data_IF_325466474417
#
_entry.id   IF_325466474417
#
_cell.length_a   1.000
_cell.length_b   1.000
_cell.length_c   1.000
_cell.angle_alpha   90.00
_cell.angle_beta   90.00
_cell.angle_gamma   90.00
#
_symmetry.space_group_name_H-M   'P 1'
#
loop_
_entity.id
_entity.type
_entity.pdbx_description
1 polymer ?
#
# COMPACT_ATOMS: atom_id res chain seq x y z
N UNK A 1 8.63 22.84 10.65
CA UNK A 1 9.11 21.52 10.82
C UNK A 1 9.01 21.35 9.50
N UNK A 2 10.47 19.97 9.09
CA UNK A 2 10.52 20.05 7.48
C UNK A 2 9.48 18.60 7.21
N UNK A 3 9.33 17.75 8.28
CA UNK A 3 8.57 16.28 8.12
C UNK A 3 7.45 16.89 8.12
N UNK A 4 6.76 18.02 8.51
CA UNK A 4 5.50 18.33 8.74
C UNK A 4 4.77 18.48 6.97
N UNK A 5 5.95 19.47 6.77
CA UNK A 5 5.91 20.24 5.59
C UNK A 5 6.13 19.33 4.21
N UNK A 6 6.98 18.25 4.50
CA UNK A 6 7.16 17.16 3.38
C UNK A 6 5.48 16.50 3.24
N UNK A 7 4.90 15.84 4.59
CA UNK A 7 3.69 15.58 4.35
C UNK A 7 2.26 16.07 3.99
N UNK A 8 2.87 17.59 4.12
CA UNK A 8 1.67 18.04 3.76
C UNK A 8 1.83 18.12 1.92
N UNK A 9 2.74 18.11 1.43
CA UNK A 9 3.49 18.04 0.05
C UNK A 9 2.72 16.87 -0.40
N UNK A 10 2.49 15.72 -0.10
CA UNK A 10 1.96 14.94 -0.34
C UNK A 10 0.62 14.51 -0.50
N UNK A 11 0.18 14.49 -1.57
CA UNK A 11 -1.40 14.25 -1.63
C UNK A 11 -1.82 13.00 -2.22
N UNK A 12 -2.63 12.23 -1.33
CA UNK A 12 -3.20 10.72 -0.90
C UNK A 12 -4.49 10.96 -1.09
N UNK A 13 -5.67 10.03 -1.61
CA UNK A 13 -6.88 9.95 -0.84
C UNK A 13 -6.69 9.41 0.20
N UNK A 14 -7.49 10.13 1.33
CA UNK A 14 -7.19 10.45 2.67
C UNK A 14 -7.72 8.58 3.11
N UNK A 15 -8.20 7.82 2.85
CA UNK A 15 -8.83 6.94 3.31
C UNK A 15 -7.72 5.43 2.44
N UNK A 16 -6.77 5.50 2.06
CA UNK A 16 -6.15 4.81 1.57
C UNK A 16 -4.57 4.75 1.78
N UNK A 17 -4.37 5.70 2.84
CA UNK A 17 -2.96 5.70 2.98
C UNK A 17 -3.21 5.88 4.86
N UNK A 18 -2.64 4.99 5.64
CA UNK A 18 -2.59 5.09 7.24
C UNK A 18 -1.96 6.20 7.59
N UNK A 19 -0.86 5.55 6.74
CA UNK A 19 0.51 6.61 7.18
C UNK A 19 1.74 6.17 6.34
N UNK A 20 2.66 7.43 6.44
CA UNK A 20 4.01 6.89 5.39
C UNK A 20 5.27 7.45 6.23
N UNK A 21 6.52 6.69 5.80
CA UNK A 21 7.52 7.41 6.53
C UNK A 21 8.86 7.97 5.38
N UNK A 22 8.94 9.22 4.78
CA UNK A 22 9.95 9.24 3.71
C UNK A 22 11.23 8.58 4.07
N UNK A 23 11.75 7.87 3.03
CA UNK A 23 13.37 7.20 3.35
C UNK A 23 14.22 8.25 2.92
N UNK A 24 13.89 8.72 1.58
CA UNK A 24 14.68 9.97 0.67
C UNK A 24 14.09 10.64 0.06
N UNK A 25 14.72 11.34 -0.76
CA UNK A 25 13.56 12.07 -1.74
C UNK A 25 12.97 11.20 -3.07
N UNK A 26 13.65 9.81 -3.12
CA UNK A 26 13.19 8.71 -4.09
C UNK A 26 12.06 7.61 -3.32
N UNK A 27 12.75 7.38 -2.12
CA UNK A 27 11.32 5.94 -1.98
C UNK A 27 10.90 6.56 -0.10
N UNK A 28 9.91 5.99 -0.57
CA UNK A 28 9.06 5.97 0.93
C UNK A 28 8.64 4.89 1.14
N UNK A 29 7.86 4.42 2.45
CA UNK A 29 7.21 3.32 2.97
C UNK A 29 5.68 3.76 3.23
N UNK A 30 4.97 3.25 2.84
CA UNK A 30 3.29 3.58 2.81
C UNK A 30 2.98 2.55 4.03
N UNK A 31 2.05 2.67 4.34
CA UNK A 31 1.00 1.57 4.93
C UNK A 31 -0.29 1.51 4.23
N UNK A 32 -1.02 0.99 3.54
CA UNK A 32 -2.39 0.77 3.21
C UNK A 32 -3.27 -0.36 3.20
N UNK A 33 -4.31 -0.38 2.47
CA UNK A 33 -5.11 -1.50 3.44
C UNK A 33 -4.57 -2.60 2.22
N UNK A 34 -5.28 -4.02 2.18
CA UNK A 34 -5.54 -4.55 1.52
C UNK A 34 -6.47 -4.25 0.24
N UNK A 35 -6.29 -4.23 -1.23
CA UNK A 35 -7.52 -4.02 -1.80
C UNK A 35 -8.35 -5.65 -2.21
N UNK A 36 -9.45 -5.69 -2.70
CA UNK A 36 -10.41 -6.30 -2.28
C UNK A 36 -9.93 -7.78 -3.47
N UNK A 37 -9.53 -7.07 -4.83
CA UNK A 37 -8.63 -8.14 -5.97
C UNK A 37 -7.93 -8.95 -5.28
N UNK A 38 -6.87 -8.29 -4.51
CA UNK A 38 -6.25 -8.82 -3.57
C UNK A 38 -6.59 -10.22 -2.55
N UNK A 39 -6.94 -9.88 -2.11
CA UNK A 39 -7.87 -10.80 -1.35
C UNK A 39 -7.70 -11.98 -1.61
N UNK A 40 -6.98 -13.80 -0.48
CA UNK A 40 -7.08 -14.97 -1.28
C UNK A 40 -6.24 -14.89 -1.69
N UNK A 41 -5.33 -13.86 -2.55
CA UNK A 41 -3.98 -14.23 -3.39
C UNK A 41 -2.88 -14.27 -2.36
N UNK A 42 -1.69 -14.89 -3.37
CA UNK A 42 -0.75 -14.63 -2.12
C UNK A 42 0.34 -13.43 -2.96
N UNK A 43 1.61 -12.69 -2.20
CA UNK A 43 2.04 -12.35 -2.63
C UNK A 43 2.68 -12.40 -4.11
N UNK A 44 3.28 -13.28 -4.44
CA UNK A 44 3.87 -14.10 -5.20
C UNK A 44 2.60 -13.42 -6.89
N UNK A 45 1.34 -14.38 -6.54
CA UNK A 45 0.13 -13.86 -7.44
C UNK A 45 0.22 -12.75 -7.64
N UNK A 46 0.07 -12.00 -6.87
CA UNK A 46 -0.27 -10.78 -7.13
C UNK A 46 1.10 -9.72 -7.65
N UNK A 47 2.18 -10.28 -7.68
CA UNK A 47 3.54 -9.57 -8.21
C UNK A 47 3.84 -8.07 -8.21
N UNK A 48 3.97 -7.78 -6.75
CA UNK A 48 3.93 -6.25 -6.66
C UNK A 48 5.03 -5.81 -7.18
N UNK A 49 5.83 -5.95 -7.33
CA UNK A 49 7.56 -5.98 -8.06
C UNK A 49 6.88 -5.14 -9.36
N UNK A 50 6.19 -6.07 -9.96
CA UNK A 50 6.32 -6.45 -11.85
C UNK A 50 5.50 -5.38 -12.18
N UNK A 51 3.90 -5.19 -11.51
CA UNK A 51 3.08 -4.70 -11.85
C UNK A 51 2.79 -2.51 -10.83
N UNK A 52 3.40 -3.12 -9.87
CA UNK A 52 3.28 -1.74 -9.07
C UNK A 52 4.62 -1.04 -9.27
N UNK A 53 6.18 -1.61 -9.50
CA UNK A 53 7.24 -1.16 -9.12
C UNK A 53 7.66 -0.74 -7.31
N UNK A 54 6.76 -1.61 -6.34
CA UNK A 54 6.76 -1.52 -5.19
C UNK A 54 7.21 -3.32 -4.35
N UNK A 55 7.67 -2.73 -3.35
CA UNK A 55 8.29 -4.04 -2.41
C UNK A 55 7.40 -3.90 -1.30
N UNK A 56 6.76 -5.18 -0.53
CA UNK A 56 6.22 -5.40 0.29
C UNK A 56 7.14 -5.98 1.42
N UNK A 57 7.18 -4.51 2.16
CA UNK A 57 8.25 -4.91 3.77
C UNK A 57 7.61 -5.46 4.58
N UNK A 58 6.34 -5.44 5.02
CA UNK A 58 5.90 -5.67 6.36
C UNK A 58 4.21 -6.06 5.94
N UNK A 59 3.92 -6.80 6.59
CA UNK A 59 2.23 -7.06 6.89
C UNK A 59 1.91 -6.62 7.93
N UNK A 60 0.57 -5.95 8.60
CA UNK A 60 0.29 -5.72 9.64
C UNK A 60 -1.38 -6.09 10.04
N UNK A 61 -1.38 -6.59 10.87
CA UNK A 61 -2.72 -7.15 11.59
C UNK A 61 -3.14 -7.18 12.92
N UNK A 62 -4.03 -6.70 13.35
CA UNK A 62 -3.96 -6.60 14.63
C UNK A 62 -2.98 -6.15 15.49
N UNK A 63 -2.39 -5.31 14.88
CA UNK A 63 -1.57 -4.16 15.58
C UNK A 63 0.14 -5.02 16.13
N UNK A 64 -0.24 -6.11 15.45
CA UNK A 64 1.24 -7.11 14.94
C UNK A 64 1.89 -6.73 13.81
N UNK A 65 3.33 -6.62 13.51
CA UNK A 65 3.81 -6.34 12.67
C UNK A 65 4.45 -7.12 12.22
N UNK A 66 4.91 -8.37 10.93
CA UNK A 66 5.77 -9.19 10.53
C UNK A 66 6.04 -8.46 9.25
N UNK A 67 7.34 -8.46 9.63
CA UNK A 67 8.35 -7.63 8.38
C UNK A 67 8.72 -8.74 7.50
N UNK A 68 9.09 -8.73 6.12
CA UNK A 68 10.18 -9.61 5.21
C UNK A 68 8.95 -10.76 4.89
N UNK A 69 7.37 -10.70 5.03
CA UNK A 69 6.81 -11.99 4.67
C UNK A 69 7.18 -12.79 3.39
N UNK A 70 6.85 -13.90 3.51
CA UNK A 70 6.99 -14.68 2.51
C UNK A 70 6.24 -14.63 1.22
N UNK A 71 6.75 -15.09 0.00
CA UNK A 71 6.28 -14.70 -1.07
C UNK A 71 4.64 -16.15 -1.03
N UNK A 72 4.41 -16.79 -0.79
CA UNK A 72 3.45 -17.63 -0.80
C UNK A 72 2.05 -16.70 0.36
N UNK A 73 2.54 -15.75 1.17
CA UNK A 73 1.69 -15.37 2.21
C UNK A 73 0.18 -15.12 1.08
N UNK A 74 -0.64 -15.36 1.60
CA UNK A 74 -2.16 -15.11 1.63
C UNK A 74 -2.97 -13.91 1.70
N UNK A 75 -2.90 -12.90 1.05
CA UNK A 75 -4.22 -11.77 1.80
C UNK A 75 -5.15 -12.06 2.29
N UNK A 76 -5.28 -10.95 3.45
CA UNK A 76 -6.65 -11.06 4.48
C UNK A 76 -7.11 -10.09 4.59
N UNK A 77 -8.03 -9.66 3.57
CA UNK A 77 -8.84 -8.15 3.69
C UNK A 77 -8.67 -7.19 5.08
N UNK A 78 -8.51 -7.92 6.47
CA UNK A 78 -8.30 -7.09 7.66
C UNK A 78 -6.68 -6.61 7.87
N UNK A 79 -5.46 -7.06 6.70
CA UNK A 79 -4.66 -6.89 7.02
C UNK A 79 -4.67 -5.41 6.29
N UNK A 80 -3.14 -4.57 6.78
CA UNK A 80 -2.13 -3.57 5.90
C UNK A 80 -1.24 -4.16 5.61
N UNK A 81 -0.79 -3.72 4.64
CA UNK A 81 0.53 -3.37 3.82
C UNK A 81 1.39 -2.77 3.83
N UNK A 82 2.89 -2.80 4.10
CA UNK A 82 3.91 -1.85 4.28
C UNK A 82 4.64 -1.92 3.12
N UNK A 83 4.31 -1.12 1.82
CA UNK A 83 5.19 -1.39 0.89
C UNK A 83 5.89 0.24 0.69
N UNK A 84 7.08 -0.26 0.18
CA UNK A 84 8.09 0.56 -0.44
C UNK A 84 8.09 0.81 -1.57
N UNK A 85 8.48 1.79 -2.17
CA UNK A 85 8.11 2.80 -3.58
C UNK A 85 8.37 4.17 -3.58
N UNK A 86 8.39 4.38 -5.02
CA UNK A 86 8.68 5.84 -5.50
C UNK A 86 6.79 6.14 -5.52
N UNK A 87 7.26 7.38 -4.95
CA UNK A 87 5.46 8.31 -4.88
C UNK A 87 4.74 8.27 -5.82
N UNK A 88 5.27 8.14 -7.00
CA UNK A 88 4.58 8.10 -8.93
C UNK A 88 4.17 6.54 -8.69
N UNK A 89 4.86 5.08 -8.42
CA UNK A 89 4.53 4.24 -8.16
C UNK A 89 3.29 3.99 -7.47
N UNK A 90 2.98 4.50 -5.91
CA UNK A 90 2.52 3.87 -5.19
C UNK A 90 1.23 4.59 -5.36
N UNK A 91 1.37 6.08 -6.46
CA UNK A 91 -0.31 7.15 -6.77
C UNK A 91 -0.23 5.58 -7.65
N UNK A 92 0.33 5.11 -8.66
CA UNK A 92 -0.65 3.82 -9.43
C UNK A 92 -1.40 2.72 -8.73
N UNK A 93 -0.56 2.21 -7.69
CA UNK A 93 -1.15 1.05 -6.99
C UNK A 93 -2.63 1.35 -6.30
N UNK A 94 -2.47 2.72 -6.20
CA UNK A 94 -3.64 3.33 -5.52
C UNK A 94 -4.99 3.12 -6.04
N UNK A 95 -4.80 3.70 -7.18
CA UNK A 95 -6.04 3.61 -8.15
C UNK A 95 -7.02 2.82 -8.17
N UNK A 96 -6.29 1.27 -7.68
CA UNK A 96 -7.05 0.16 -7.48
C UNK A 96 -8.49 0.52 -6.39
N UNK A 97 -7.86 1.02 -5.52
CA UNK A 97 -8.98 1.77 -4.77
C UNK A 97 -10.12 2.59 -4.70
N UNK A 98 -10.04 3.60 -5.78
CA UNK A 98 -10.45 3.93 -6.53
C UNK A 98 -11.05 3.69 -7.44
N UNK A 99 -11.19 2.69 -8.08
CA UNK A 99 -11.81 1.91 -8.46
C UNK A 99 -12.84 0.63 -7.86
N UNK A 100 -12.05 0.60 -7.15
CA UNK A 100 -13.18 -0.37 -5.82
C UNK A 100 -14.51 0.82 -5.44
N UNK A 101 -14.20 1.98 -4.99
CA UNK A 101 -15.03 2.81 -4.58
C UNK A 101 -15.80 3.24 -5.60
N UNK A 102 -15.35 3.55 -7.05
CA UNK A 102 -16.45 3.86 -8.30
C UNK A 102 -17.37 2.63 -8.19
N UNK A 103 -17.02 1.29 -8.26
CA UNK A 103 -17.79 0.01 -8.32
C UNK A 103 -18.88 0.21 -7.68
N UNK A 104 -18.66 0.19 -5.92
CA UNK A 104 -19.70 0.27 -5.15
C UNK A 104 -20.91 1.77 -5.41
N UNK A 105 -20.43 2.67 -6.08
CA UNK A 105 -21.03 3.64 -6.02
C UNK A 105 -22.23 3.97 -6.89
N UNK A 106 -21.62 3.07 -8.26
CA UNK A 106 -22.67 2.42 -9.12
C UNK A 106 -23.68 2.19 -8.74
N UNK A 107 -23.62 1.33 -7.85
CA UNK A 107 -25.14 0.83 -7.52
C UNK A 107 -26.58 1.62 -7.23
#
# INVERSE_FOLDING_TARGET
DRDIAQKAAIRFSANHVFDYIAINSEYSIFEIPVASEWVGKTIKEVNFRARYKVSILGIKKNDVTKLMPMADHEFDAKEHLMVIGQIEDVKRLLKNFENETSKKNRK
#
